data_IF_501128928277
#
_entry.id   IF_501128928277
#
_cell.length_a   1.000
_cell.length_b   1.000
_cell.length_c   1.000
_cell.angle_alpha   90.00
_cell.angle_beta   90.00
_cell.angle_gamma   90.00
#
_symmetry.space_group_name_H-M   'P 1'
#
loop_
_entity.id
_entity.type
_entity.pdbx_description
1 polymer ?
#
# COMPACT_ATOMS: atom_id res chain seq x y z
N UNK A 1 -20.21 14.40 -25.11
CA UNK A 1 -19.35 14.26 -23.71
C UNK A 1 -18.42 15.28 -23.69
N UNK A 2 -18.54 15.80 -21.97
CA UNK A 2 -17.71 16.97 -22.17
C UNK A 2 -16.21 16.73 -22.49
N UNK A 3 -15.90 17.42 -23.19
CA UNK A 3 -14.13 17.46 -23.51
C UNK A 3 -13.64 18.05 -21.25
N UNK A 4 -12.29 16.88 -21.57
CA UNK A 4 -11.43 17.22 -20.43
C UNK A 4 -10.16 17.89 -21.30
N UNK A 5 -10.13 18.57 -20.35
CA UNK A 5 -8.87 20.10 -20.21
C UNK A 5 -8.37 20.33 -19.02
N UNK A 6 -8.11 19.91 -18.32
CA UNK A 6 -8.16 20.06 -16.63
C UNK A 6 -8.11 18.50 -15.87
N UNK A 7 -7.04 18.28 -15.65
CA UNK A 7 -7.20 17.11 -14.59
C UNK A 7 -7.05 17.47 -12.75
N UNK A 8 -7.47 16.87 -12.24
CA UNK A 8 -6.83 17.65 -10.81
C UNK A 8 -6.02 15.81 -10.14
N UNK A 9 -4.88 15.92 -9.48
CA UNK A 9 -4.29 14.85 -8.87
C UNK A 9 -4.24 15.38 -7.31
N UNK A 10 -4.82 14.17 -6.60
CA UNK A 10 -4.54 14.15 -5.17
C UNK A 10 -3.85 12.63 -4.90
N UNK A 11 -3.12 12.91 -3.84
CA UNK A 11 -3.04 11.82 -2.56
C UNK A 11 -3.44 11.94 -1.36
N UNK A 12 -4.26 10.18 -0.97
CA UNK A 12 -5.15 10.28 -0.06
C UNK A 12 -4.82 9.16 0.73
N UNK A 13 -4.94 9.08 1.98
CA UNK A 13 -4.56 7.99 3.16
C UNK A 13 -3.53 7.38 3.41
N UNK A 14 -2.75 6.61 3.92
CA UNK A 14 -1.18 6.59 4.24
C UNK A 14 -0.35 7.00 2.91
N UNK A 15 0.60 7.08 3.40
CA UNK A 15 1.81 7.61 2.37
C UNK A 15 2.48 6.29 2.10
N UNK A 16 3.01 6.25 0.39
CA UNK A 16 3.91 4.68 -0.10
C UNK A 16 4.96 5.37 -0.42
N UNK A 17 5.99 5.06 -0.56
CA UNK A 17 6.80 5.26 -1.74
C UNK A 17 6.63 4.91 -3.19
N UNK A 18 6.88 5.40 -3.93
CA UNK A 18 6.42 5.93 -5.39
C UNK A 18 5.77 6.61 -5.72
N UNK A 19 4.53 7.17 -4.60
CA UNK A 19 3.18 8.11 -4.72
C UNK A 19 4.32 9.30 -5.54
N UNK A 20 4.98 9.89 -4.97
CA UNK A 20 5.98 10.74 -6.16
C UNK A 20 6.35 10.63 -7.82
N UNK A 21 6.44 9.45 -7.85
CA UNK A 21 6.51 8.70 -9.19
C UNK A 21 5.52 8.90 -10.17
N UNK A 22 3.85 8.09 -9.47
CA UNK A 22 3.00 8.42 -10.15
C UNK A 22 2.60 10.07 -10.56
N UNK A 23 2.78 11.21 -9.30
CA UNK A 23 2.11 12.06 -9.66
C UNK A 23 3.11 12.76 -10.60
N UNK A 24 4.42 12.17 -10.94
CA UNK A 24 5.51 12.71 -11.83
C UNK A 24 4.56 12.22 -13.44
N UNK A 25 4.77 10.82 -13.03
CA UNK A 25 3.73 10.64 -14.48
C UNK A 25 2.65 11.23 -14.76
N UNK A 26 1.88 11.02 -14.17
CA UNK A 26 0.07 11.67 -14.10
C UNK A 26 0.49 12.88 -14.95
N UNK A 27 1.44 13.60 -14.28
CA UNK A 27 1.55 15.84 -14.77
C UNK A 27 2.43 15.36 -16.23
N UNK A 28 3.16 14.57 -16.11
CA UNK A 28 3.86 14.82 -17.86
C UNK A 28 2.78 13.80 -18.41
N UNK A 29 2.52 13.24 -18.39
CA UNK A 29 1.50 12.35 -19.29
C UNK A 29 0.31 13.52 -19.96
N UNK A 30 0.10 13.97 -18.60
CA UNK A 30 -1.50 14.72 -19.47
C UNK A 30 -1.23 16.16 -19.56
N UNK A 31 0.11 16.76 -19.56
CA UNK A 31 0.49 17.98 -20.08
C UNK A 31 0.90 17.86 -21.74
N UNK A 32 1.87 16.29 -21.71
CA UNK A 32 2.36 15.56 -23.43
C UNK A 32 0.60 15.62 -23.64
N UNK A 33 -0.27 15.34 -23.51
CA UNK A 33 -1.90 14.76 -24.10
C UNK A 33 -2.52 16.06 -24.45
N UNK A 34 -1.51 17.45 -23.67
CA UNK A 34 -2.65 18.87 -24.12
C UNK A 34 -3.11 19.44 -22.79
N UNK A 35 -3.39 18.45 -21.59
CA UNK A 35 -4.15 18.93 -20.66
C UNK A 35 -3.24 19.90 -20.05
N UNK A 36 -4.62 20.72 -18.76
CA UNK A 36 -3.70 20.79 -17.63
C UNK A 36 -3.64 20.50 -16.48
N UNK A 37 -3.03 20.52 -15.66
CA UNK A 37 -2.68 19.45 -14.10
C UNK A 37 -2.80 20.58 -12.88
N UNK A 38 -3.65 20.53 -12.06
CA UNK A 38 -3.52 21.20 -10.82
C UNK A 38 -3.65 20.20 -10.11
N UNK A 39 -2.39 20.00 -9.10
CA UNK A 39 -2.04 19.50 -7.59
C UNK A 39 -2.94 19.98 -6.76
N UNK A 40 -3.74 18.80 -6.03
CA UNK A 40 -4.64 19.30 -4.87
C UNK A 40 -3.58 18.71 -3.53
N UNK A 41 -3.43 19.47 -2.88
CA UNK A 41 -2.35 19.70 -1.13
C UNK A 41 -3.66 18.81 -0.94
N UNK A 42 -2.98 17.87 0.19
CA UNK A 42 -3.55 17.19 1.41
C UNK A 42 -4.94 16.24 1.26
N UNK A 43 -4.91 16.01 0.47
CA UNK A 43 -6.14 14.84 -0.66
C UNK A 43 -7.18 15.55 -0.38
N UNK A 44 -8.02 15.40 -0.14
CA UNK A 44 -9.60 15.68 -0.10
C UNK A 44 -9.62 16.42 0.65
N UNK A 45 -8.73 16.59 2.33
CA UNK A 45 -9.18 17.96 2.72
C UNK A 45 -8.77 19.25 2.13
N UNK A 46 -7.96 19.16 1.73
CA UNK A 46 -7.76 20.26 0.43
C UNK A 46 -8.25 20.45 -0.82
N UNK A 47 -8.81 19.53 -1.26
CA UNK A 47 -10.12 19.92 -1.96
C UNK A 47 -11.55 20.78 -1.46
N UNK A 48 -11.75 20.32 -0.35
CA UNK A 48 -12.66 21.21 0.43
C UNK A 48 -12.30 22.50 0.57
N UNK A 49 -11.16 22.66 1.06
CA UNK A 49 -10.36 23.57 1.91
C UNK A 49 -9.95 24.70 0.47
N UNK A 50 -9.85 24.09 -0.66
CA UNK A 50 -9.32 24.94 -1.97
C UNK A 50 -7.67 24.99 -2.06
N UNK A 51 -7.18 23.81 -1.34
CA UNK A 51 -5.72 23.75 -1.31
C UNK A 51 -5.08 23.42 -2.87
N UNK A 52 -5.48 24.04 -3.88
CA UNK A 52 -5.33 23.49 -5.24
C UNK A 52 -4.13 24.74 -5.83
N UNK A 53 -3.25 24.06 -6.77
CA UNK A 53 -1.93 24.82 -7.45
C UNK A 53 -1.99 24.17 -8.99
N UNK A 54 -2.08 25.30 -9.37
CA UNK A 54 -1.33 24.48 -10.92
C UNK A 54 0.01 24.48 -11.51
N UNK A 55 0.01 23.31 -11.89
CA UNK A 55 1.28 22.11 -11.95
C UNK A 55 1.94 22.21 -13.25
N UNK A 56 2.89 22.17 -13.83
CA UNK A 56 4.06 22.27 -14.56
C UNK A 56 4.93 20.92 -14.72
N UNK A 57 5.57 20.98 -15.62
CA UNK A 57 6.66 20.11 -15.99
C UNK A 57 7.77 19.91 -14.67
N UNK A 58 8.04 21.23 -14.29
CA UNK A 58 9.03 21.82 -13.46
C UNK A 58 8.92 21.50 -11.64
N UNK A 59 6.96 21.22 -11.46
CA UNK A 59 7.10 21.13 -10.40
C UNK A 59 7.04 19.51 -9.73
N UNK A 60 7.25 18.88 -11.07
CA UNK A 60 7.50 17.66 -10.98
C UNK A 60 8.78 17.11 -11.23
N UNK A 61 9.26 17.89 -11.43
CA UNK A 61 11.16 17.86 -11.46
C UNK A 61 11.92 17.03 -10.13
N UNK A 62 12.81 16.12 -10.41
CA UNK A 62 13.68 15.32 -9.55
C UNK A 62 12.82 14.82 -8.38
N UNK A 63 11.63 14.21 -8.42
CA UNK A 63 10.84 13.69 -7.14
C UNK A 63 10.73 12.15 -7.54
N UNK A 64 11.45 11.37 -8.62
CA UNK A 64 10.87 10.26 -8.94
C UNK A 64 11.65 9.31 -7.88
N UNK A 65 12.67 9.42 -7.49
CA UNK A 65 13.10 9.53 -6.24
C UNK A 65 13.07 9.13 -4.55
N UNK A 66 12.53 10.27 -4.63
CA UNK A 66 11.65 11.01 -3.23
C UNK A 66 10.88 10.23 -2.52
N UNK A 67 10.57 9.73 -1.24
CA UNK A 67 9.88 8.79 -0.91
C UNK A 67 8.60 9.91 -0.30
N UNK A 68 7.49 9.46 0.05
CA UNK A 68 6.23 9.77 0.78
C UNK A 68 5.28 10.45 -0.76
N UNK A 69 5.17 11.51 -0.04
CA UNK A 69 4.35 11.95 -1.62
C UNK A 69 4.53 14.22 -1.15
N UNK A 70 4.67 14.72 -2.32
CA UNK A 70 4.65 15.85 -2.59
C UNK A 70 3.54 16.92 -2.50
N UNK A 71 2.69 15.99 -2.65
CA UNK A 71 1.08 16.66 -2.17
C UNK A 71 0.50 16.59 -1.08
N UNK A 72 1.45 15.54 0.31
CA UNK A 72 0.76 15.57 1.51
C UNK A 72 -0.32 14.54 1.42
N UNK A 73 -0.79 13.80 2.67
CA UNK A 73 -1.92 13.95 2.84
C UNK A 73 -2.46 14.08 4.11
N UNK A 74 -4.14 14.07 4.30
CA UNK A 74 -4.43 14.44 5.43
C UNK A 74 -5.50 13.38 5.78
N UNK A 75 -6.04 12.99 6.68
CA UNK A 75 -7.67 12.10 7.22
C UNK A 75 -8.52 13.20 7.40
N UNK A 76 -9.65 13.13 6.21
CA UNK A 76 -10.70 14.09 6.13
C UNK A 76 -12.33 13.47 6.53
N UNK A 77 -12.46 14.06 7.84
CA UNK A 77 -13.75 13.02 8.18
C UNK A 77 -14.86 13.88 7.50
N UNK A 78 -14.19 15.18 7.24
CA UNK A 78 -15.77 16.17 6.88
C UNK A 78 -16.11 15.60 4.95
N UNK A 79 -15.37 15.03 4.69
CA UNK A 79 -15.59 14.26 3.42
C UNK A 79 -16.31 12.91 3.15
N UNK A 80 -16.57 12.62 4.35
CA UNK A 80 -17.43 11.38 4.48
C UNK A 80 -18.89 11.79 4.07
N UNK A 81 -19.05 13.19 4.85
CA UNK A 81 -20.27 13.82 4.84
C UNK A 81 -20.85 14.42 3.31
N UNK A 82 -22.02 14.33 2.83
CA UNK A 82 -22.87 15.10 1.55
C UNK A 82 -22.07 16.22 1.69
N UNK A 83 -22.39 17.24 2.73
CA UNK A 83 -22.16 18.89 3.00
C UNK A 83 -19.95 18.96 2.50
N UNK A 84 -19.74 18.03 2.62
CA UNK A 84 -18.19 18.15 2.91
C UNK A 84 -17.77 17.87 0.78
N UNK A 85 -18.71 17.10 0.51
CA UNK A 85 -18.57 16.37 -0.59
C UNK A 85 -19.13 17.40 -1.71
N UNK A 86 -20.32 18.19 -1.06
CA UNK A 86 -20.44 19.34 -1.63
C UNK A 86 -19.58 20.51 -2.26
N UNK A 87 -18.80 20.73 -1.08
CA UNK A 87 -17.89 21.59 -0.92
C UNK A 87 -16.32 21.33 -2.11
N UNK A 88 -16.43 20.28 -1.19
CA UNK A 88 -15.15 19.56 -2.91
C UNK A 88 -15.53 19.74 -3.89
N UNK A 89 -17.06 19.44 -4.56
CA UNK A 89 -17.30 19.75 -6.16
C UNK A 89 -17.14 21.20 -6.47
N UNK A 90 -17.77 22.00 -5.40
CA UNK A 90 -17.74 23.41 -6.09
C UNK A 90 -16.51 24.29 -5.78
N UNK A 91 -15.45 23.65 -5.38
CA UNK A 91 -14.03 23.62 -5.30
C UNK A 91 -13.55 23.25 -7.05
N UNK A 92 -13.81 22.22 -7.36
CA UNK A 92 -13.56 21.82 -8.51
C UNK A 92 -14.16 22.55 -9.26
N UNK A 93 -15.31 22.75 -9.58
CA UNK A 93 -15.82 23.75 -10.56
C UNK A 93 -15.27 25.02 -10.82
N UNK A 94 -14.55 25.90 -9.59
CA UNK A 94 -14.64 27.18 -9.46
C UNK A 94 -12.61 27.02 -9.96
N UNK A 95 -11.88 25.80 -9.86
CA UNK A 95 -11.14 25.89 -10.38
C UNK A 95 -11.32 25.03 -11.74
N UNK A 96 -12.30 24.82 -12.48
CA UNK A 96 -12.13 24.36 -13.62
C UNK A 96 -11.51 22.77 -14.22
N UNK A 97 -11.76 22.18 -13.16
CA UNK A 97 -11.04 20.42 -12.99
C UNK A 97 -11.76 19.55 -13.76
N UNK A 98 -12.13 18.72 -14.85
CA UNK A 98 -13.25 18.00 -15.08
C UNK A 98 -12.84 16.74 -14.78
N UNK A 99 -11.67 16.57 -14.46
CA UNK A 99 -11.73 14.57 -14.07
C UNK A 99 -10.67 14.71 -12.69
N UNK A 100 -10.44 13.60 -12.10
CA UNK A 100 -9.34 13.64 -10.96
C UNK A 100 -8.93 12.59 -11.29
N UNK A 101 -7.36 12.13 -10.64
CA UNK A 101 -7.25 10.95 -10.89
C UNK A 101 -6.66 11.02 -8.85
N UNK A 102 -6.56 10.33 -8.47
CA UNK A 102 -6.85 9.97 -7.01
C UNK A 102 -5.71 8.89 -6.49
N UNK A 103 -4.54 9.03 -5.99
CA UNK A 103 -3.44 8.07 -5.57
C UNK A 103 -3.61 7.47 -4.11
N UNK A 104 -3.85 6.10 -4.00
CA UNK A 104 -4.05 5.47 -2.55
C UNK A 104 -4.86 4.52 -2.64
N UNK A 105 -5.05 3.81 -1.51
CA UNK A 105 -5.63 2.50 -0.89
C UNK A 105 -6.87 2.49 -0.75
N UNK A 106 -7.22 1.28 -0.14
CA UNK A 106 -9.26 1.17 0.01
C UNK A 106 -10.26 2.55 0.05
N UNK A 107 -9.58 2.88 1.50
CA UNK A 107 -10.84 4.00 2.06
C UNK A 107 -10.53 5.16 0.87
N UNK A 108 -9.62 5.99 0.12
CA UNK A 108 -9.52 6.23 -0.90
C UNK A 108 -10.13 6.46 -2.20
N UNK A 109 -10.18 5.26 -2.36
CA UNK A 109 -11.08 4.81 -3.71
C UNK A 109 -12.56 4.45 -3.35
N UNK A 110 -12.41 4.38 -2.03
CA UNK A 110 -13.74 3.93 -1.47
C UNK A 110 -14.96 5.60 -1.60
N UNK A 111 -13.64 6.60 -0.74
CA UNK A 111 -14.13 8.18 -1.27
C UNK A 111 -14.11 8.48 -2.60
N UNK A 112 -13.53 8.33 -3.53
CA UNK A 112 -13.55 8.36 -5.07
C UNK A 112 -14.60 7.89 -5.87
N UNK A 113 -14.76 6.40 -5.73
CA UNK A 113 -16.31 6.16 -5.71
C UNK A 113 -17.38 6.75 -5.80
N UNK A 114 -17.34 7.37 -4.16
CA UNK A 114 -19.02 7.68 -3.75
C UNK A 114 -19.02 9.36 -4.20
N UNK A 115 -18.01 9.92 -4.79
CA UNK A 115 -17.79 11.03 -5.04
C UNK A 115 -18.32 11.73 -6.51
N UNK A 116 -17.69 10.23 -7.73
CA UNK A 116 -17.65 9.95 -8.80
C UNK A 116 -19.21 9.76 -9.25
N UNK A 117 -19.95 9.40 -8.27
CA UNK A 117 -21.69 8.55 -8.39
C UNK A 117 -22.27 9.80 -7.89
N UNK A 118 -21.99 10.33 -7.33
CA UNK A 118 -22.64 11.95 -6.47
C UNK A 118 -22.93 13.21 -7.58
N UNK A 119 -21.29 13.31 -8.44
CA UNK A 119 -21.54 13.97 -9.09
C UNK A 119 -21.44 13.82 -10.31
N UNK A 120 -21.22 13.01 -11.07
CA UNK A 120 -20.98 12.49 -12.80
C UNK A 120 -19.58 12.71 -12.79
N UNK A 121 -18.46 12.79 -11.89
CA UNK A 121 -17.09 12.95 -12.18
C UNK A 121 -16.34 12.38 -12.62
N UNK A 122 -15.71 12.23 -14.03
CA UNK A 122 -14.65 11.20 -13.93
C UNK A 122 -13.18 11.01 -13.05
N UNK A 123 -13.09 9.94 -12.72
CA UNK A 123 -12.20 9.98 -11.51
C UNK A 123 -11.45 8.19 -12.09
N UNK A 124 -10.35 8.80 -12.28
CA UNK A 124 -9.09 7.58 -12.08
C UNK A 124 -8.68 7.07 -10.56
N UNK A 125 -8.38 5.76 -10.25
CA UNK A 125 -7.53 5.64 -9.39
C UNK A 125 -6.70 4.82 -9.41
N UNK A 126 -5.13 5.23 -8.48
CA UNK A 126 -3.80 4.20 -8.73
C UNK A 126 -3.50 3.96 -7.36
N UNK A 127 -3.63 2.63 -7.65
CA UNK A 127 -3.22 1.75 -5.92
C UNK A 127 -2.13 2.01 -5.66
N UNK A 128 -1.86 3.09 -4.61
CA UNK A 128 -0.91 3.63 -3.42
C UNK A 128 -1.07 3.33 -2.07
N UNK A 129 -0.71 2.13 -1.56
CA UNK A 129 -0.65 1.61 -0.87
C UNK A 129 0.33 0.30 -0.60
N UNK A 130 1.02 0.64 0.95
CA UNK A 130 1.64 -1.08 0.75
C UNK A 130 1.33 -2.41 1.53
N UNK A 131 0.33 -2.41 1.54
CA UNK A 131 -0.81 -3.38 2.46
C UNK A 131 -0.65 -4.17 1.28
N UNK A 132 -0.89 -3.75 -0.07
CA UNK A 132 -0.85 -4.63 -1.50
C UNK A 132 -2.39 -5.50 -1.41
N UNK A 133 -3.79 -4.95 -0.92
CA UNK A 133 -4.69 -5.81 -0.55
C UNK A 133 -6.00 -5.37 -1.46
N UNK A 134 -5.69 -4.26 -2.49
CA UNK A 134 -6.36 -3.94 -3.33
C UNK A 134 -6.91 -5.22 -4.66
N UNK A 135 -7.68 -5.78 -3.99
CA UNK A 135 -8.20 -6.31 -5.81
C UNK A 135 -8.15 -5.46 -6.98
N UNK A 136 -7.76 -6.90 -7.95
CA UNK A 136 -7.55 -6.86 -9.32
C UNK A 136 -6.42 -6.30 -9.71
N UNK A 137 -5.35 -5.89 -8.95
CA UNK A 137 -3.56 -5.63 -9.39
C UNK A 137 -3.04 -6.62 -8.50
N UNK A 138 -1.74 -7.06 -9.42
CA UNK A 138 -0.83 -8.35 -8.70
C UNK A 138 -0.40 -7.17 -7.61
N UNK A 139 0.01 -6.04 -7.64
CA UNK A 139 1.12 -4.90 -6.91
C UNK A 139 0.52 -3.69 -6.81
N UNK A 140 0.58 -3.39 -5.82
CA UNK A 140 0.29 -1.69 -5.32
C UNK A 140 1.75 -0.93 -5.46
N UNK A 141 1.75 0.37 -5.53
CA UNK A 141 2.55 1.50 -5.70
C UNK A 141 3.07 1.02 -3.97
N UNK A 142 4.43 0.76 -3.41
CA UNK A 142 4.88 0.97 -2.48
C UNK A 142 5.68 -0.08 -1.49
N UNK A 143 4.74 -1.14 -2.09
CA UNK A 143 4.93 -2.95 -2.09
C UNK A 143 5.94 -3.07 -1.90
N UNK A 144 6.41 -3.27 -2.94
CA UNK A 144 8.16 -4.05 -3.05
C UNK A 144 8.63 -3.34 -2.39
N UNK A 145 9.08 -1.77 -2.10
CA UNK A 145 9.78 -0.77 -1.51
C UNK A 145 9.91 -1.22 0.08
N UNK A 146 9.01 -1.37 0.35
CA UNK A 146 8.04 -1.79 1.97
C UNK A 146 8.50 -3.26 2.18
N UNK A 147 8.50 -4.39 1.54
CA UNK A 147 9.12 -5.69 1.50
C UNK A 147 10.77 -5.59 1.76
N UNK A 148 11.10 -4.41 0.63
CA UNK A 148 12.42 -4.51 0.64
C UNK A 148 13.45 -4.00 2.13
N UNK A 149 12.58 -3.07 2.61
CA UNK A 149 12.56 -2.30 3.94
C UNK A 149 12.28 -3.59 4.74
N UNK A 150 11.83 -4.66 4.89
CA UNK A 150 11.54 -5.40 6.05
C UNK A 150 12.36 -6.61 5.80
N UNK A 151 12.97 -7.04 4.33
CA UNK A 151 14.24 -7.80 4.47
C UNK A 151 15.71 -7.82 4.52
N UNK A 152 15.81 -5.96 5.20
CA UNK A 152 17.21 -5.29 5.50
C UNK A 152 17.00 -5.12 7.06
N UNK A 153 15.65 -4.94 6.88
CA UNK A 153 15.49 -4.90 8.84
C UNK A 153 15.44 -6.66 9.42
N UNK A 154 14.95 -7.54 8.79
CA UNK A 154 14.79 -8.69 9.33
C UNK A 154 16.47 -9.14 8.94
N UNK A 155 17.34 -9.25 7.96
CA UNK A 155 18.25 -9.58 8.22
C UNK A 155 19.33 -9.15 8.79
N UNK A 156 19.30 -7.93 9.66
CA UNK A 156 19.75 -7.54 10.97
C UNK A 156 19.49 -7.61 12.29
N UNK A 157 18.41 -7.95 12.02
CA UNK A 157 17.92 -8.72 12.96
C UNK A 157 18.33 -10.30 13.12
N UNK A 158 18.19 -10.70 11.98
CA UNK A 158 19.31 -12.18 11.88
C UNK A 158 20.64 -12.46 12.89
N UNK A 159 21.61 -11.46 12.33
CA UNK A 159 22.62 -10.95 12.67
C UNK A 159 22.64 -11.65 14.28
N UNK A 160 22.03 -10.49 14.86
CA UNK A 160 22.05 -10.66 16.24
C UNK A 160 21.51 -11.40 16.88
N UNK A 161 20.24 -11.96 16.37
CA UNK A 161 19.22 -13.37 16.86
C UNK A 161 20.35 -14.62 16.92
N UNK A 162 20.96 -14.76 15.59
CA UNK A 162 22.24 -16.20 15.82
C UNK A 162 22.86 -15.96 16.92
N UNK A 163 23.35 -14.78 17.46
CA UNK A 163 24.50 -14.98 18.18
C UNK A 163 24.18 -15.19 19.82
N UNK A 164 22.72 -14.98 19.75
CA UNK A 164 22.62 -15.40 21.33
C UNK A 164 21.15 -16.37 21.30
N UNK A 165 20.73 -17.39 19.99
CA UNK A 165 19.99 -18.35 20.57
C UNK A 165 18.38 -17.61 20.77
N UNK A 166 17.73 -16.79 20.36
CA UNK A 166 16.93 -15.91 20.72
C UNK A 166 15.60 -16.52 19.64
N UNK A 167 14.40 -16.77 19.90
CA UNK A 167 12.72 -16.63 19.08
C UNK A 167 12.68 -14.50 18.97
N UNK A 168 12.48 -14.61 17.64
CA UNK A 168 12.26 -12.94 17.34
C UNK A 168 11.50 -12.98 16.55
N UNK A 169 9.95 -12.26 17.26
CA UNK A 169 8.38 -12.00 16.58
C UNK A 169 9.23 -10.91 16.36
N UNK A 170 8.74 -10.48 14.45
CA UNK A 170 8.61 -9.43 14.07
C UNK A 170 7.54 -8.87 13.70
N UNK A 171 7.10 -7.75 14.12
CA UNK A 171 5.75 -6.92 13.31
C UNK A 171 6.44 -6.40 12.09
N UNK A 172 5.32 -6.86 11.49
CA UNK A 172 5.21 -5.88 10.12
C UNK A 172 3.84 -5.02 9.81
N UNK A 173 4.07 -4.23 9.01
CA UNK A 173 2.32 -3.30 8.67
C UNK A 173 1.48 -4.34 7.81
N UNK A 174 0.50 -3.64 7.44
CA UNK A 174 -0.93 -4.57 6.11
C UNK A 174 -1.52 -4.97 7.18
N UNK A 175 -1.80 -3.94 8.09
CA UNK A 175 -3.49 -4.04 8.45
C UNK A 175 -3.91 -5.21 8.77
N UNK A 176 -5.34 -5.03 7.49
CA UNK A 176 -5.88 -6.84 7.33
C UNK A 176 -5.84 -7.82 6.46
N UNK A 177 -4.02 -7.38 6.19
CA UNK A 177 -3.88 -8.07 5.00
C UNK A 177 -2.54 -9.05 5.63
N UNK A 178 -1.93 -9.90 5.14
CA UNK A 178 -0.78 -10.69 6.15
C UNK A 178 0.21 -10.79 4.13
N UNK A 179 -0.04 -10.01 3.38
CA UNK A 179 0.80 -9.72 2.19
C UNK A 179 2.13 -9.77 2.61
N UNK A 180 2.49 -8.43 3.53
CA UNK A 180 3.73 -7.68 3.95
C UNK A 180 4.65 -9.19 4.26
N UNK A 181 3.75 -9.56 5.97
CA UNK A 181 4.49 -10.68 6.58
C UNK A 181 4.83 -11.95 5.58
N UNK A 182 3.43 -12.65 4.86
CA UNK A 182 4.11 -14.01 4.22
C UNK A 182 5.07 -13.37 3.34
N UNK A 183 5.37 -12.44 2.39
CA UNK A 183 6.16 -12.65 1.69
C UNK A 183 7.62 -11.85 1.91
N UNK A 184 7.69 -11.09 2.77
CA UNK A 184 8.53 -11.00 3.76
C UNK A 184 9.30 -12.01 4.57
N UNK A 185 8.40 -13.04 4.97
CA UNK A 185 8.78 -14.46 5.51
C UNK A 185 9.77 -15.36 4.83
N UNK A 186 8.88 -14.90 3.06
CA UNK A 186 9.61 -16.17 2.22
C UNK A 186 11.13 -15.60 1.78
N UNK A 187 10.93 -14.21 1.06
CA UNK A 187 11.83 -13.67 0.94
C UNK A 187 13.12 -13.21 2.07
N UNK A 188 12.87 -13.21 3.36
CA UNK A 188 14.04 -13.15 4.50
C UNK A 188 14.43 -14.92 4.92
N UNK A 189 13.41 -15.65 4.30
CA UNK A 189 14.11 -17.12 5.22
C UNK A 189 13.43 -17.05 6.90
N UNK A 190 12.49 -16.35 6.92
CA UNK A 190 11.68 -16.26 8.46
C UNK A 190 11.50 -17.89 8.37
N UNK A 191 11.38 -18.58 9.65
CA UNK A 191 10.43 -19.86 9.40
C UNK A 191 9.52 -19.87 9.80
N UNK A 192 8.62 -18.73 10.30
CA UNK A 192 6.83 -18.92 10.18
C UNK A 192 6.21 -17.35 9.49
N UNK A 193 4.98 -17.23 8.76
CA UNK A 193 4.90 -15.99 9.03
C UNK A 193 3.34 -16.15 9.91
N UNK A 194 2.74 -15.57 10.41
CA UNK A 194 1.58 -15.18 11.35
C UNK A 194 0.79 -14.00 10.47
N UNK A 195 -0.67 -14.05 10.21
CA UNK A 195 -0.92 -13.09 8.90
C UNK A 195 -2.35 -13.40 9.19
N UNK A 196 -3.93 -12.97 9.27
CA UNK A 196 -5.22 -12.78 9.59
C UNK A 196 -6.06 -13.33 8.65
N UNK A 197 -5.57 -13.60 7.91
CA UNK A 197 -6.16 -14.53 6.71
C UNK A 197 -6.10 -16.06 7.02
N UNK A 198 -5.27 -16.62 8.00
CA UNK A 198 -5.58 -18.14 8.65
C UNK A 198 -4.79 -17.95 9.68
N UNK A 199 -5.97 -18.88 10.50
CA UNK A 199 -6.08 -18.73 12.03
C UNK A 199 -4.68 -19.76 12.12
N UNK A 200 -4.10 -19.32 12.92
CA UNK A 200 -2.84 -20.14 13.21
C UNK A 200 -3.05 -20.46 14.96
N UNK A 201 -2.73 -21.98 15.37
CA UNK A 201 -3.71 -21.74 16.44
C UNK A 201 -2.29 -21.90 17.22
N UNK A 202 -1.84 -21.55 18.71
CA UNK A 202 -0.78 -21.17 19.26
C UNK A 202 -0.04 -22.40 19.61
N UNK A 203 -0.54 -23.93 19.34
CA UNK A 203 -0.12 -25.60 19.21
C UNK A 203 0.60 -25.29 17.56
N UNK A 204 -0.27 -25.09 16.83
CA UNK A 204 1.16 -25.08 15.46
C UNK A 204 2.08 -24.06 15.11
N UNK A 205 1.74 -23.00 15.82
CA UNK A 205 3.28 -22.04 16.40
C UNK A 205 4.13 -23.04 17.15
N UNK A 206 3.65 -23.25 18.17
CA UNK A 206 4.68 -24.19 19.11
C UNK A 206 5.21 -25.29 18.04
N UNK A 207 4.62 -26.40 17.33
CA UNK A 207 4.95 -27.45 16.64
C UNK A 207 6.44 -27.04 15.85
N UNK A 208 5.81 -25.40 14.80
CA UNK A 208 6.98 -24.67 14.25
C UNK A 208 8.26 -24.21 14.56
N UNK A 209 7.94 -23.64 15.54
CA UNK A 209 9.10 -23.48 16.78
C UNK A 209 9.96 -24.73 17.33
N UNK A 210 9.41 -25.70 17.73
CA UNK A 210 10.18 -27.11 18.36
C UNK A 210 11.03 -27.96 17.06
N UNK A 211 10.39 -27.49 16.20
CA UNK A 211 11.15 -28.17 14.73
C UNK A 211 12.25 -27.47 14.26
N UNK A 212 12.05 -26.01 14.19
CA UNK A 212 13.50 -24.73 14.16
C UNK A 212 14.57 -25.48 14.67
N UNK A 213 13.95 -25.22 16.43
CA UNK A 213 14.99 -25.60 17.56
C UNK A 213 15.70 -27.16 17.75
N UNK A 214 14.94 -27.58 17.31
CA UNK A 214 15.34 -29.16 17.18
C UNK A 214 16.42 -29.66 16.24
N UNK A 215 16.48 -28.70 15.18
CA UNK A 215 17.23 -29.21 14.28
C UNK A 215 18.70 -28.49 14.18
N UNK A 216 19.02 -28.01 15.74
CA UNK A 216 20.18 -27.10 15.29
C UNK A 216 20.38 -25.71 14.91
N UNK A 217 18.91 -25.00 14.65
CA UNK A 217 18.98 -23.67 14.27
C UNK A 217 19.44 -23.08 15.67
N UNK A 218 20.32 -22.16 15.58
CA UNK A 218 20.62 -21.36 17.01
C UNK A 218 19.55 -19.96 17.03
N UNK A 219 18.90 -19.53 16.31
CA UNK A 219 17.81 -18.95 16.09
C UNK A 219 16.68 -18.24 15.42
N UNK A 220 15.85 -18.63 15.26
CA UNK A 220 14.39 -18.10 14.85
C UNK A 220 13.61 -17.50 14.77
N UNK A 221 13.54 -16.67 13.60
CA UNK A 221 12.44 -15.62 13.07
C UNK A 221 11.08 -15.55 12.78
N UNK A 222 10.38 -15.10 13.23
CA UNK A 222 8.39 -15.19 12.89
C UNK A 222 7.79 -13.54 12.30
N UNK A 223 7.82 -13.60 11.45
CA UNK A 223 7.27 -12.12 10.58
C UNK A 223 5.41 -12.38 11.71
N UNK A 224 5.15 -11.43 11.99
CA UNK A 224 3.90 -11.09 12.45
C UNK A 224 2.91 -9.78 11.57
N UNK A 225 1.94 -10.30 11.07
CA UNK A 225 0.96 -9.15 10.40
C UNK A 225 0.09 -8.14 11.72
N UNK A 226 0.38 -6.99 11.64
CA UNK A 226 -0.01 -6.20 12.49
C UNK A 226 -1.58 -6.28 12.22
N UNK A 227 -2.46 -7.38 13.13
CA UNK A 227 -3.90 -6.98 12.92
C UNK A 227 -4.18 -7.27 14.26
N UNK A 228 -5.39 -7.11 14.60
CA UNK A 228 -6.15 -6.80 15.92
C UNK A 228 -6.44 -8.34 16.27
N UNK A 229 -6.72 -9.46 15.33
CA UNK A 229 -6.78 -10.63 14.93
C UNK A 229 -6.18 -11.50 15.59
N UNK A 230 -4.73 -11.16 15.52
CA UNK A 230 -3.24 -11.96 15.73
C UNK A 230 -3.08 -11.72 16.96
N UNK A 231 -3.37 -10.54 17.90
CA UNK A 231 -2.95 -9.91 18.88
C UNK A 231 -1.87 -9.10 18.87
N UNK A 232 -1.43 -9.08 17.76
CA UNK A 232 0.20 -8.50 17.17
C UNK A 232 1.35 -9.33 17.39
N UNK A 233 2.72 -8.73 18.06
CA UNK A 233 3.97 -9.62 17.90
C UNK A 233 4.01 -9.43 19.56
N UNK A 234 3.48 -8.80 20.46
CA UNK A 234 3.81 -8.40 21.37
C UNK A 234 2.56 -9.63 22.41
N UNK A 235 1.22 -9.61 21.91
CA UNK A 235 0.52 -10.21 22.64
C UNK A 235 1.10 -12.07 21.94
N UNK A 236 1.41 -12.57 21.20
CA UNK A 236 1.87 -13.62 20.65
C UNK A 236 3.36 -14.00 21.45
N UNK A 237 3.96 -12.89 21.69
CA UNK A 237 5.23 -13.37 22.51
C UNK A 237 5.31 -13.40 24.07
N UNK A 238 4.07 -12.66 24.81
CA UNK A 238 3.85 -13.11 25.52
C UNK A 238 2.74 -14.49 26.59
N UNK A 239 2.12 -14.73 25.24
CA UNK A 239 1.79 -16.22 24.76
C UNK A 239 2.79 -17.28 24.96
N UNK A 240 3.72 -17.15 24.23
CA UNK A 240 4.61 -17.89 24.09
C UNK A 240 5.84 -18.42 25.19
N UNK A 241 6.10 -17.05 25.99
CA UNK A 241 6.52 -16.86 27.61
C UNK A 241 5.83 -17.43 28.44
N UNK A 242 4.48 -17.27 28.16
CA UNK A 242 3.38 -17.74 29.49
C UNK A 242 3.71 -19.65 29.59
N UNK A 243 3.71 -20.38 28.00
CA UNK A 243 2.63 -21.86 27.71
C UNK A 243 4.37 -22.83 27.54
N UNK A 244 5.60 -21.71 27.22
CA UNK A 244 7.40 -22.18 26.64
C UNK A 244 7.84 -21.24 27.51
N UNK A 245 8.04 -21.38 28.55
CA UNK A 245 9.49 -20.61 29.31
C UNK A 245 10.50 -20.52 28.90
N UNK A 246 11.05 -21.72 28.54
CA UNK A 246 12.22 -22.06 28.36
C UNK A 246 12.89 -21.00 27.11
N UNK A 247 11.93 -20.50 26.42
CA UNK A 247 12.59 -19.45 25.42
C UNK A 247 13.10 -18.25 25.93
N UNK A 248 14.28 -17.56 24.90
CA UNK A 248 14.17 -16.14 25.22
C UNK A 248 13.78 -15.55 23.83
N UNK A 249 12.52 -14.94 24.47
CA UNK A 249 11.69 -14.27 23.02
C UNK A 249 12.03 -12.79 23.06
N UNK A 250 12.15 -12.45 21.91
CA UNK A 250 12.24 -10.84 21.23
C UNK A 250 11.11 -10.41 20.57
N UNK A 251 10.82 -9.71 20.70
CA UNK A 251 9.94 -8.43 19.85
C UNK A 251 10.45 -7.60 19.16
N UNK A 252 10.27 -7.48 17.68
CA UNK A 252 10.90 -5.71 17.06
C UNK A 252 9.54 -5.58 16.16
N UNK A 253 9.08 -4.22 16.30
CA UNK A 253 7.93 -3.51 15.03
C UNK A 253 8.66 -2.47 14.62
N UNK A 254 8.62 -2.88 13.13
CA UNK A 254 8.82 -2.16 12.47
C UNK A 254 8.22 -0.86 12.11
N UNK A 255 6.94 -0.82 12.33
CA UNK A 255 6.22 0.39 12.22
C UNK A 255 5.88 1.43 10.72
N UNK A 256 6.41 2.27 11.13
CA UNK A 256 6.61 3.83 10.20
C UNK A 256 8.30 3.20 9.25
N UNK A 257 8.95 2.57 9.53
CA UNK A 257 10.08 2.30 8.72
C UNK A 257 9.43 1.91 7.36
N UNK A 258 8.71 1.13 7.47
CA UNK A 258 8.09 0.61 5.82
C UNK A 258 7.58 1.51 4.73
N UNK A 259 6.58 2.60 5.05
CA UNK A 259 6.48 3.59 4.77
C UNK A 259 7.30 4.54 4.33
N UNK A 260 8.21 5.12 4.52
CA UNK A 260 9.15 5.66 4.29
C UNK A 260 10.55 5.40 2.88
N UNK A 261 11.56 5.91 2.70
CA UNK A 261 12.15 5.48 1.83
C UNK A 261 12.33 5.70 0.06
N UNK A 262 13.19 5.54 0.01
CA UNK A 262 13.50 5.95 -1.91
C UNK A 262 12.88 4.65 -2.45
N UNK A 263 12.00 4.96 -3.03
CA UNK A 263 11.09 3.75 -4.02
C UNK A 263 12.30 2.78 -4.83
N UNK A 264 12.06 1.24 -4.63
CA UNK A 264 12.75 0.94 -5.95
C UNK A 264 12.62 1.19 -7.34
N UNK A 265 12.93 0.74 -8.15
CA UNK A 265 13.23 0.77 -9.53
C UNK A 265 11.90 0.21 -9.90
N UNK A 266 11.51 -1.10 -9.44
CA UNK A 266 10.17 -1.72 -9.61
C UNK A 266 8.81 -0.98 -9.60
N UNK A 267 8.72 -0.36 -8.07
CA UNK A 267 7.71 0.74 -7.91
C UNK A 267 7.73 1.77 -8.39
N UNK A 268 8.80 2.75 -8.76
CA UNK A 268 9.17 3.78 -9.37
C UNK A 268 8.46 3.17 -11.05
N UNK A 269 9.35 2.40 -12.19
CA UNK A 269 8.23 2.14 -12.81
C UNK A 269 7.16 1.47 -12.69
N UNK A 270 6.33 0.76 -11.77
CA UNK A 270 4.79 0.45 -12.05
C UNK A 270 4.07 1.67 -11.76
N UNK A 271 4.36 2.56 -11.19
CA UNK A 271 3.67 3.95 -10.59
C UNK A 271 4.15 5.03 -11.62
N UNK A 272 5.05 4.34 -12.61
CA UNK A 272 4.81 5.40 -14.13
C UNK A 272 4.18 5.16 -14.93
N UNK A 273 4.45 3.87 -15.10
CA UNK A 273 3.23 2.81 -16.20
C UNK A 273 1.59 2.99 -15.76
N UNK A 274 1.01 2.93 -14.57
CA UNK A 274 -0.07 3.43 -14.03
C UNK A 274 -0.33 4.86 -14.61
N UNK A 275 0.42 5.34 -13.70
CA UNK A 275 0.21 7.18 -14.06
C UNK A 275 -0.01 7.25 -15.57
N UNK A 276 0.92 6.91 -16.07
CA UNK A 276 0.59 6.92 -17.82
C UNK A 276 -0.67 6.82 -18.38
N UNK A 277 -1.06 5.66 -17.84
CA UNK A 277 -2.74 4.53 -18.13
C UNK A 277 -3.50 5.07 -18.00
N UNK A 278 -3.60 6.44 -16.61
CA UNK A 278 -4.55 7.18 -16.18
C UNK A 278 -4.59 8.00 -16.99
N UNK A 279 -3.67 8.65 -18.01
CA UNK A 279 -3.94 9.66 -19.08
C UNK A 279 -4.78 9.36 -19.73
N UNK A 280 -4.28 7.86 -20.71
CA UNK A 280 -4.73 6.93 -21.93
C UNK A 280 -6.13 6.77 -21.54
N UNK A 281 -6.67 6.66 -19.90
CA UNK A 281 -7.73 5.71 -19.40
C UNK A 281 -8.98 7.06 -19.83
N UNK A 282 -8.53 8.48 -19.39
CA UNK A 282 -9.42 9.68 -19.32
C UNK A 282 -9.26 9.80 -20.61
N UNK A 283 -8.59 9.74 -21.37
CA UNK A 283 -8.81 10.75 -22.82
C UNK A 283 -9.81 9.20 -23.91
N UNK A 284 -9.81 8.50 -23.30
CA UNK A 284 -10.41 6.96 -24.07
C UNK A 284 -11.90 7.20 -23.54
N UNK A 285 -11.88 8.09 -22.26
CA UNK A 285 -13.67 7.93 -21.72
C UNK A 285 -13.63 6.96 -20.56
N UNK A 286 -12.30 6.23 -20.60
CA UNK A 286 -12.66 5.17 -19.03
C UNK A 286 -13.18 6.47 -17.77
N UNK A 287 -13.92 5.98 -16.75
CA UNK A 287 -13.90 6.18 -16.06
C UNK A 287 -14.39 5.63 -14.78
N UNK A 288 -14.27 5.97 -13.50
CA UNK A 288 -14.39 5.32 -12.47
C UNK A 288 -14.08 3.68 -12.16
N UNK A 289 -12.61 3.69 -12.50
CA UNK A 289 -11.79 2.38 -12.67
C UNK A 289 -10.69 3.07 -11.87
N UNK A 290 -9.96 1.69 -11.39
CA UNK A 290 -8.91 1.36 -10.91
C UNK A 290 -8.11 1.12 -12.13
N UNK A 291 -6.23 2.06 -11.84
CA UNK A 291 -5.89 0.85 -13.06
C UNK A 291 -4.89 0.28 -12.21
N UNK A 292 -4.62 -1.25 -12.25
CA UNK A 292 -3.97 -2.54 -11.93
C UNK A 292 -3.19 -2.83 -13.12
N UNK A 293 -2.23 -3.76 -12.61
CA UNK A 293 -1.24 -4.32 -13.40
C UNK A 293 -1.57 -6.13 -12.78
N UNK A 294 -1.59 -6.51 -13.81
CA UNK A 294 -1.78 -7.92 -13.99
C UNK A 294 -1.23 -8.75 -14.94
N UNK A 295 -0.12 -9.61 -14.44
CA UNK A 295 0.80 -10.30 -15.36
C UNK A 295 1.88 -9.53 -16.83
N UNK A 296 1.97 -8.58 -15.84
CA UNK A 296 2.63 -7.32 -16.46
C UNK A 296 1.86 -6.44 -17.66
N UNK A 297 0.33 -6.63 -17.29
CA UNK A 297 -0.36 -5.98 -18.01
C UNK A 297 -1.70 -5.08 -17.33
N UNK A 298 -1.73 -3.63 -18.23
CA UNK A 298 -2.54 -2.44 -17.45
C UNK A 298 -3.95 -3.12 -17.70
N UNK A 299 -4.61 -3.21 -16.54
CA UNK A 299 -6.24 -3.23 -16.38
C UNK A 299 -6.92 -2.37 -16.37
N UNK A 300 -8.03 -2.57 -16.45
CA UNK A 300 -8.97 -1.01 -15.99
C UNK A 300 -9.61 -2.16 -15.08
N UNK A 301 -10.01 -1.81 -13.51
CA UNK A 301 -10.54 -2.76 -12.79
C UNK A 301 -11.74 -1.29 -11.77
N UNK A 302 -13.13 -2.03 -12.25
CA UNK A 302 -14.24 -0.55 -12.21
C UNK A 302 -14.20 -0.55 -10.10
N UNK A 303 -14.61 0.20 -9.74
CA UNK A 303 -14.21 0.77 -8.17
C UNK A 303 -15.25 -0.45 -7.51
N UNK A 304 -16.15 -0.48 -8.03
CA UNK A 304 -17.10 -1.41 -7.11
C UNK A 304 -16.48 -2.72 -6.68
N UNK A 305 -15.48 -2.72 -8.01
CA UNK A 305 -15.04 -4.38 -7.80
C UNK A 305 -13.71 -3.90 -6.83
N UNK A 306 -12.64 -3.15 -7.19
CA UNK A 306 -11.56 -2.58 -6.71
C UNK A 306 -11.84 -2.91 -4.73
N UNK A 307 -12.40 -2.44 -5.08
CA UNK A 307 -12.81 -2.19 -3.00
C UNK A 307 -13.72 -3.02 -2.55
N UNK A 308 -14.36 -4.05 -3.04
CA UNK A 308 -15.62 -4.72 -2.35
C UNK A 308 -15.22 -6.30 -2.27
N UNK A 309 -13.94 -6.82 -2.93
CA UNK A 309 -13.26 -7.82 -2.83
C UNK A 309 -12.27 -7.87 -1.80
N UNK A 310 -12.11 -8.90 -1.31
CA UNK A 310 -11.05 -9.26 -0.54
C UNK A 310 -9.82 -9.45 -1.76
N UNK A 311 -8.38 -9.29 -1.74
CA UNK A 311 -7.08 -10.18 -2.69
C UNK A 311 -7.23 -11.04 -1.87
N UNK A 312 -7.34 -12.55 -2.12
CA UNK A 312 -6.73 -13.57 -1.66
C UNK A 312 -5.36 -13.61 -1.95
N UNK A 313 -4.98 -14.54 -0.31
CA UNK A 313 -3.59 -15.04 -0.27
C UNK A 313 -3.54 -16.00 -1.29
N UNK A 314 -2.38 -15.87 -1.90
CA UNK A 314 -1.93 -17.35 -2.77
C UNK A 314 -1.63 -18.59 -1.92
N UNK A 315 -2.16 -19.91 -1.96
CA UNK A 315 -1.74 -20.79 -1.14
C UNK A 315 -0.41 -21.52 -1.75
N UNK A 316 0.11 -21.63 -2.82
CA UNK A 316 0.92 -21.66 -3.40
C UNK A 316 2.31 -21.24 -2.43
N UNK A 317 2.07 -19.77 -1.63
CA UNK A 317 2.81 -18.86 -1.36
C UNK A 317 2.86 -19.47 -0.39
N UNK A 318 2.35 -19.69 0.70
CA UNK A 318 2.08 -20.63 2.12
C UNK A 318 2.55 -21.84 2.45
N UNK A 319 2.29 -22.41 0.89
CA UNK A 319 3.00 -24.06 1.09
C UNK A 319 4.27 -23.57 0.53
N UNK A 320 4.63 -22.77 -0.18
CA UNK A 320 6.47 -22.71 -0.09
C UNK A 320 6.88 -22.01 0.94
N UNK A 321 6.22 -21.16 1.97
CA UNK A 321 6.80 -20.80 3.28
C UNK A 321 6.70 -22.17 4.27
N UNK A 322 6.06 -23.09 4.08
CA UNK A 322 6.12 -24.39 5.15
C UNK A 322 7.36 -25.20 4.65
N UNK A 323 7.10 -25.17 3.27
CA UNK A 323 7.92 -26.11 2.64
C UNK A 323 9.72 -25.83 2.72
N UNK A 324 9.82 -24.44 2.86
CA UNK A 324 11.52 -23.73 3.12
C UNK A 324 11.48 -23.84 4.86
N UNK A 325 10.55 -24.00 5.74
CA UNK A 325 11.27 -23.51 7.03
C UNK A 325 11.33 -25.09 7.84
N UNK A 326 11.82 -25.95 7.12
CA UNK A 326 12.27 -27.05 7.55
C UNK A 326 13.47 -26.93 7.64
#
# INVERSE_FOLDING_TARGET
MAQINCVGILTSGGDAPGMNAAIRAVTRSAIYGGLRVKGIYRGYRGLITDEIVEFRTQNVSNIIQAGGTILKTARCKEFTTPEGRQLAYDNLKRQEIDALVVIGGDGSLTGARIFANEFNIPIIGLPGTIDNDLYGTDSTIGYDTALNTIMECVDKIRDTATSHERLFFIEVMGRDAGFLALNGAIASGAEAAIIPEISTEVDQLAELIEHGFRKSKNSSIVLVAESPVTGGAMGLAERVKNEYPGYDVRVSILGHLQRGGSPTAFDRILASRMGSAAIDALLEDQRNVMIGMRNDEIVYVPFSKAIKNDKPIKRDLVDTLRRLSI
#
